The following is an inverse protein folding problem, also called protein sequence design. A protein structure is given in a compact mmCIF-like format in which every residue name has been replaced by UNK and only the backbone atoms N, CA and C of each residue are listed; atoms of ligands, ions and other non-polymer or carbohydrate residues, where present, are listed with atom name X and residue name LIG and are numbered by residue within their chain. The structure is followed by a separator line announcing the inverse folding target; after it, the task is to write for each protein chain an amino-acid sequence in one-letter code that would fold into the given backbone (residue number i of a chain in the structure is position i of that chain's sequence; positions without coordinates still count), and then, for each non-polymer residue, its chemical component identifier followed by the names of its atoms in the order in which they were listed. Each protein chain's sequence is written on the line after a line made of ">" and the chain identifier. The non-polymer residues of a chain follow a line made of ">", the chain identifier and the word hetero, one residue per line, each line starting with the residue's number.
data_IF_334630716287
#
_entry.id   IF_334630716287
#
_cell.length_a   1.000
_cell.length_b   1.000
_cell.length_c   1.000
_cell.angle_alpha   90.00
_cell.angle_beta   90.00
_cell.angle_gamma   90.00
#
_symmetry.space_group_name_H-M   'P 1'
#
loop_
_entity.id
_entity.type
_entity.pdbx_description
1 polymer ?
#
# COMPACT_ATOMS: atom_id res chain seq x y z
N UNK A 1 17.62 7.05 -16.73
CA UNK A 1 16.04 7.35 -16.99
C UNK A 1 15.63 5.77 -17.71
N UNK A 2 14.85 5.59 -16.80
CA UNK A 2 14.19 3.83 -17.50
C UNK A 2 13.86 3.80 -18.67
N UNK A 3 13.56 2.92 -19.49
CA UNK A 3 12.92 2.58 -20.91
C UNK A 3 11.70 3.18 -20.73
N UNK A 4 10.81 2.58 -19.39
CA UNK A 4 9.68 2.57 -18.96
C UNK A 4 9.27 3.99 -19.39
N UNK A 5 10.16 5.14 -18.98
CA UNK A 5 9.70 6.60 -18.84
C UNK A 5 9.26 7.41 -20.36
N UNK A 6 9.76 6.43 -21.47
CA UNK A 6 9.52 6.79 -22.75
C UNK A 6 8.73 5.74 -23.27
N UNK A 7 8.09 4.73 -23.46
CA UNK A 7 7.18 3.83 -23.59
C UNK A 7 5.96 4.31 -23.05
N UNK A 8 5.23 4.59 -21.94
CA UNK A 8 4.28 4.90 -21.11
C UNK A 8 3.39 6.45 -21.72
N UNK A 9 4.65 7.40 -21.89
CA UNK A 9 3.28 8.56 -22.70
C UNK A 9 3.12 8.05 -24.48
N UNK A 10 3.94 7.13 -24.81
CA UNK A 10 3.13 6.53 -26.39
C UNK A 10 2.25 6.00 -26.10
N UNK A 11 2.11 4.88 -24.96
CA UNK A 11 0.76 4.23 -24.68
C UNK A 11 -0.60 4.99 -24.38
N UNK A 12 0.11 5.99 -23.42
CA UNK A 12 -1.03 6.52 -23.02
C UNK A 12 -2.10 7.96 -23.89
N UNK A 13 -1.37 8.22 -25.55
CA UNK A 13 -1.98 8.88 -26.31
C UNK A 13 -2.81 8.00 -26.80
N UNK A 14 -2.85 6.77 -26.71
CA UNK A 14 -3.68 5.62 -27.28
C UNK A 14 -4.72 4.99 -26.61
N UNK A 15 -4.32 5.47 -24.92
CA UNK A 15 -5.86 4.60 -23.87
C UNK A 15 -6.16 5.42 -22.98
N UNK A 16 -7.08 6.02 -22.82
CA UNK A 16 -7.82 7.58 -22.19
C UNK A 16 -7.10 6.87 -20.62
N UNK A 17 -7.48 5.37 -19.81
CA UNK A 17 -7.21 5.02 -18.63
C UNK A 17 -5.72 5.46 -18.59
N UNK A 18 -4.80 4.95 -19.61
CA UNK A 18 -3.48 5.09 -19.20
C UNK A 18 -3.15 6.48 -19.21
N UNK A 19 -4.03 7.22 -19.93
CA UNK A 19 -3.72 8.27 -20.11
C UNK A 19 -4.12 9.39 -18.85
N UNK A 20 -4.90 9.25 -18.12
CA UNK A 20 -5.36 9.72 -16.59
C UNK A 20 -4.14 8.86 -15.70
N UNK A 21 -3.87 7.68 -15.57
CA UNK A 21 -3.46 7.20 -14.79
C UNK A 21 -1.80 7.58 -15.02
N UNK A 22 -1.38 7.95 -15.96
CA UNK A 22 -0.11 9.02 -16.49
C UNK A 22 0.16 10.43 -15.95
N UNK A 23 -1.13 10.64 -16.09
CA UNK A 23 -1.06 12.76 -16.14
C UNK A 23 -1.58 12.68 -14.52
N UNK A 24 -2.54 12.02 -13.72
CA UNK A 24 -2.84 12.03 -12.30
C UNK A 24 -1.69 11.99 -11.49
N UNK A 25 -0.78 10.83 -11.87
CA UNK A 25 0.94 11.14 -11.44
C UNK A 25 1.75 11.93 -11.41
N UNK A 26 1.83 12.36 -12.42
CA UNK A 26 3.04 14.12 -13.17
C UNK A 26 2.24 14.85 -12.34
N UNK A 27 1.25 15.58 -12.29
CA UNK A 27 0.88 16.70 -11.95
C UNK A 27 0.02 16.55 -10.29
N UNK A 28 0.07 15.50 -9.71
CA UNK A 28 -0.23 15.18 -8.44
C UNK A 28 0.70 16.05 -7.13
N UNK A 29 -0.10 17.18 -6.62
CA UNK A 29 0.85 17.75 -5.56
C UNK A 29 0.59 17.08 -4.02
N UNK A 30 1.86 16.72 -3.62
CA UNK A 30 2.05 15.90 -2.20
C UNK A 30 1.31 16.68 -1.17
N UNK A 31 0.83 16.26 0.17
CA UNK A 31 0.11 17.50 0.53
C UNK A 31 1.34 18.30 1.65
N UNK A 32 0.38 19.10 2.25
CA UNK A 32 1.38 19.80 3.57
C UNK A 32 0.82 19.80 4.76
N UNK A 33 1.34 18.78 6.02
CA UNK A 33 0.69 18.36 7.00
C UNK A 33 1.43 18.93 7.76
N UNK A 34 0.00 18.97 8.50
CA UNK A 34 0.35 19.50 9.83
C UNK A 34 0.85 18.49 11.05
N UNK A 35 0.81 17.18 10.74
CA UNK A 35 1.68 16.47 12.04
C UNK A 35 1.70 14.98 10.60
N UNK A 36 2.95 13.87 11.55
CA UNK A 36 2.54 12.28 10.81
C UNK A 36 1.84 12.19 10.25
N UNK A 37 1.25 11.60 9.63
CA UNK A 37 0.04 10.30 9.19
C UNK A 37 0.61 9.32 8.89
N UNK A 38 -0.90 8.72 9.49
CA UNK A 38 -1.27 7.01 8.88
C UNK A 38 -1.74 7.30 7.05
N UNK A 39 -0.60 6.44 6.37
CA UNK A 39 -0.67 6.12 5.16
C UNK A 39 -1.09 4.82 5.02
N UNK A 40 -2.15 5.26 4.25
CA UNK A 40 -2.97 3.59 3.28
C UNK A 40 -2.70 3.73 2.25
N UNK A 41 -2.37 2.20 1.77
CA UNK A 41 -2.28 2.06 0.16
C UNK A 41 -3.36 1.36 -0.37
N UNK A 42 -4.34 1.55 -1.12
CA UNK A 42 -5.15 0.20 -1.86
C UNK A 42 -4.85 0.07 -3.06
N UNK A 43 -4.48 -0.26 -4.10
CA UNK A 43 -4.24 -0.69 -5.64
C UNK A 43 -5.46 0.12 -6.61
N UNK A 44 -6.30 -0.47 -5.87
CA UNK A 44 -7.51 -0.46 -6.78
C UNK A 44 -8.56 -0.10 -5.93
N UNK A 45 -9.95 0.33 -6.53
CA UNK A 45 -11.20 0.27 -5.74
C UNK A 45 -11.26 -0.85 -4.57
N UNK A 46 -11.57 -2.57 -5.31
CA UNK A 46 -11.66 -3.23 -4.62
C UNK A 46 -11.06 -3.77 -3.25
N UNK A 47 -9.18 -2.98 -2.84
CA UNK A 47 -8.76 -2.78 -1.96
C UNK A 47 -9.26 -2.16 -1.23
N UNK A 48 -9.64 -1.16 -1.90
CA UNK A 48 -10.41 0.09 -0.91
C UNK A 48 -10.99 -0.47 -0.11
N UNK A 49 -12.30 -1.33 -0.78
CA UNK A 49 -13.67 -1.37 -0.22
C UNK A 49 -13.23 -2.51 0.83
N UNK A 50 -11.92 -3.33 1.14
CA UNK A 50 -11.93 -3.63 1.77
C UNK A 50 -11.02 -2.98 2.93
N UNK A 51 -10.42 -2.15 2.86
CA UNK A 51 -9.35 -1.05 3.76
C UNK A 51 -10.54 0.08 3.97
N UNK A 52 -11.83 0.25 3.69
CA UNK A 52 -12.31 1.39 3.98
C UNK A 52 -13.23 1.21 5.66
N UNK A 53 -13.48 0.00 6.26
CA UNK A 53 -14.20 -0.14 7.44
C UNK A 53 -12.94 0.17 8.49
N UNK A 54 -11.73 -0.30 8.31
CA UNK A 54 -10.52 0.52 8.67
C UNK A 54 -10.12 1.82 8.75
N UNK A 55 -10.35 2.54 7.88
CA UNK A 55 -9.61 4.07 7.30
C UNK A 55 -11.00 4.93 8.42
N UNK A 56 -12.11 4.40 7.84
CA UNK A 56 -13.42 4.90 9.52
C UNK A 56 -13.07 4.86 10.94
N UNK A 57 -12.73 3.89 10.76
CA UNK A 57 -12.35 3.12 12.67
C UNK A 57 -11.13 4.32 13.08
N UNK A 58 -10.44 4.21 12.28
CA UNK A 58 -9.10 5.04 12.22
C UNK A 58 -9.53 6.59 12.78
N UNK A 59 -10.41 6.66 11.65
CA UNK A 59 -10.81 8.34 11.70
C UNK A 59 -11.66 8.74 12.91
N UNK A 60 -12.71 7.53 13.65
CA UNK A 60 -13.54 7.74 14.39
C UNK A 60 -12.97 7.85 16.00
N UNK A 61 -11.58 7.10 15.53
CA UNK A 61 -10.57 6.61 17.33
C UNK A 61 -9.95 7.53 17.28
N UNK A 62 -8.90 8.18 16.17
CA UNK A 62 -7.97 9.11 16.30
C UNK A 62 -9.05 10.55 14.89
N UNK A 63 -9.09 11.31 15.75
CA UNK A 63 -9.67 12.38 14.49
C UNK A 63 -8.71 13.11 14.24
N UNK A 64 -8.12 13.89 15.29
CA UNK A 64 -7.02 14.44 14.81
C UNK A 64 -5.64 13.93 14.62
N UNK A 65 -5.46 12.64 13.94
CA UNK A 65 -4.30 12.38 13.08
C UNK A 65 -4.57 12.07 11.61
N UNK A 66 -3.96 12.73 11.04
CA UNK A 66 -4.05 12.94 9.17
C UNK A 66 -4.39 11.59 9.08
N UNK A 67 -4.72 11.24 7.97
CA UNK A 67 -4.80 10.11 6.94
C UNK A 67 -4.84 10.19 5.30
N UNK A 68 -3.51 9.23 5.08
CA UNK A 68 -3.23 9.60 3.80
C UNK A 68 -3.46 8.33 2.78
N UNK A 69 -4.29 8.66 1.80
CA UNK A 69 -4.87 7.15 1.36
C UNK A 69 -4.04 7.72 -0.28
N UNK A 70 -3.74 6.35 -0.81
CA UNK A 70 -2.90 6.19 -2.06
C UNK A 70 -3.31 5.11 -2.95
N UNK A 71 -3.70 5.31 -4.17
CA UNK A 71 -3.97 4.71 -5.10
C UNK A 71 -3.16 4.24 -6.42
N UNK A 72 -3.14 2.95 -6.57
CA UNK A 72 -2.35 2.86 -8.29
C UNK A 72 -3.03 2.86 -8.91
N UNK A 73 -4.45 2.34 -9.62
CA UNK A 73 -5.09 2.32 -10.35
C UNK A 73 -5.73 3.74 -10.13
N UNK A 74 -5.85 4.04 -11.65
CA UNK A 74 -7.27 5.40 -12.13
C UNK A 74 -8.60 4.90 -11.36
N UNK A 75 -8.72 3.67 -11.30
CA UNK A 75 -10.23 3.00 -11.23
C UNK A 75 -10.71 3.53 -9.59
N UNK A 76 -9.52 3.23 -8.44
CA UNK A 76 -9.81 3.17 -7.45
C UNK A 76 -9.62 5.14 -7.19
N UNK A 77 -8.74 5.69 -7.85
CA UNK A 77 -8.48 6.91 -7.74
C UNK A 77 -9.78 8.09 -7.75
N UNK A 78 -10.09 8.05 -9.20
CA UNK A 78 -11.11 8.62 -9.49
C UNK A 78 -12.81 8.27 -9.10
N UNK A 79 -12.75 7.37 -8.68
CA UNK A 79 -14.11 7.27 -7.70
C UNK A 79 -13.72 7.71 -6.16
N UNK A 80 -12.98 7.92 -5.64
CA UNK A 80 -12.47 7.67 -4.32
C UNK A 80 -11.58 9.64 -4.14
N UNK A 81 -11.06 10.26 -5.22
CA UNK A 81 -10.11 11.35 -4.94
C UNK A 81 -11.05 12.45 -4.15
N UNK A 82 -11.99 12.51 -3.85
CA UNK A 82 -12.89 13.00 -3.19
C UNK A 82 -13.19 12.40 -1.64
N UNK A 83 -12.40 11.46 -1.15
CA UNK A 83 -13.14 10.67 0.02
C UNK A 83 -12.90 11.55 1.20
N UNK A 84 -13.85 12.20 1.83
CA UNK A 84 -13.77 13.07 3.44
C UNK A 84 -13.23 12.71 4.34
N UNK A 85 -13.42 11.17 4.52
CA UNK A 85 -12.80 10.49 5.84
C UNK A 85 -11.05 10.43 5.87
N UNK A 86 -10.16 11.32 5.01
CA UNK A 86 -8.53 10.74 4.70
C UNK A 86 -8.50 12.63 4.16
N UNK A 87 -7.44 12.90 4.51
CA UNK A 87 -6.88 14.42 4.49
C UNK A 87 -5.95 14.86 2.86
N UNK A 88 -6.06 13.38 2.69
CA UNK A 88 -4.99 13.55 1.40
C UNK A 88 -5.62 12.02 0.33
N UNK A 89 -5.95 12.15 -0.50
CA UNK A 89 -5.78 11.34 -2.08
C UNK A 89 -5.10 11.18 -3.01
N UNK A 90 -4.18 10.29 -3.71
CA UNK A 90 -3.24 10.52 -4.50
C UNK A 90 -3.40 9.25 -5.05
N UNK A 91 -2.43 9.36 -6.25
CA UNK A 91 -1.73 8.39 -6.57
C UNK A 91 -0.45 7.86 -5.90
N UNK A 92 -0.41 6.42 -5.96
CA UNK A 92 1.51 6.19 -5.43
C UNK A 92 1.89 6.46 -6.53
N UNK A 93 3.18 6.86 -6.46
CA UNK A 93 4.49 6.84 -7.57
C UNK A 93 4.83 5.81 -7.85
N UNK A 94 5.27 5.83 -9.13
CA UNK A 94 5.93 4.47 -9.50
C UNK A 94 6.85 3.47 -8.75
N UNK A 95 6.67 2.70 -8.68
CA UNK A 95 7.59 1.98 -7.11
C UNK A 95 9.81 2.05 -8.03
N UNK A 96 10.12 3.15 -7.93
CA UNK A 96 11.43 3.38 -8.15
C UNK A 96 12.54 4.01 -7.14
N UNK A 97 13.44 3.52 -6.65
CA UNK A 97 13.76 3.74 -5.69
C UNK A 97 14.00 5.41 -5.38
N UNK A 98 14.39 6.20 -5.98
CA UNK A 98 14.23 7.63 -5.70
C UNK A 98 12.94 8.46 -5.87
N UNK A 99 11.64 7.49 -6.47
CA UNK A 99 10.46 7.94 -5.96
C UNK A 99 9.66 7.80 -4.69
N UNK A 100 10.22 6.70 -4.15
CA UNK A 100 9.82 5.81 -2.78
C UNK A 100 10.63 6.54 -1.58
N UNK A 101 11.69 7.20 -1.96
CA UNK A 101 12.42 7.55 -1.23
C UNK A 101 11.67 9.61 -1.10
N UNK A 102 11.68 9.96 -2.35
CA UNK A 102 11.01 11.36 -1.79
C UNK A 102 9.29 11.45 -1.41
N UNK A 103 9.05 10.04 -1.62
CA UNK A 103 7.45 10.74 -1.52
C UNK A 103 7.13 10.00 0.30
N UNK A 104 7.96 8.71 0.28
CA UNK A 104 8.24 8.35 1.75
C UNK A 104 8.92 10.15 3.06
N UNK A 105 9.75 10.88 2.41
CA UNK A 105 10.68 11.94 2.73
C UNK A 105 9.38 12.87 3.14
N UNK A 106 8.32 13.05 2.08
CA UNK A 106 7.64 14.22 1.98
C UNK A 106 6.50 13.91 3.11
N UNK A 107 6.09 12.47 2.93
CA UNK A 107 4.67 12.33 3.96
C UNK A 107 5.00 12.20 5.27
N UNK A 108 6.46 11.34 5.33
CA UNK A 108 6.55 10.92 7.01
C UNK A 108 5.87 10.18 7.92
N UNK A 109 4.97 9.40 7.15
CA UNK A 109 4.08 8.74 7.43
C UNK A 109 4.74 8.05 9.22
N UNK A 110 3.68 7.70 10.14
CA UNK A 110 3.78 7.22 11.84
C UNK A 110 3.65 5.47 11.53
N UNK A 111 2.72 5.55 10.49
CA UNK A 111 2.49 3.89 10.25
C UNK A 111 1.97 4.09 8.63
N UNK A 112 2.48 2.65 8.03
CA UNK A 112 1.95 2.36 6.75
C UNK A 112 1.08 1.23 6.64
N UNK A 113 -0.06 1.20 6.35
CA UNK A 113 -1.02 -0.15 6.25
C UNK A 113 -1.35 -0.48 4.56
N UNK A 114 -0.79 -1.48 4.17
CA UNK A 114 -0.68 -2.06 2.57
C UNK A 114 -1.89 -3.08 2.65
N UNK A 115 -3.21 -2.85 1.77
CA UNK A 115 -4.13 -3.68 1.52
C UNK A 115 -4.03 -4.62 0.61
N UNK A 116 -4.32 -5.92 0.95
CA UNK A 116 -3.93 -7.01 -0.06
C UNK A 116 -1.96 -7.35 -0.26
N UNK A 117 -1.78 -7.39 -1.49
CA UNK A 117 -0.87 -7.85 -2.20
C UNK A 117 0.36 -6.33 -2.61
N UNK A 118 0.11 -5.92 -1.63
CA UNK A 118 0.98 -4.36 -2.01
C UNK A 118 1.93 -4.45 -1.73
N UNK A 119 3.33 -5.05 -2.54
CA UNK A 119 4.63 -5.44 -1.46
C UNK A 119 5.46 -4.60 -2.84
N UNK A 120 5.07 -3.36 -2.76
CA UNK A 120 6.19 -2.12 -3.33
C UNK A 120 7.54 -2.38 -3.13
N UNK A 121 8.56 -3.10 -3.65
CA UNK A 121 10.18 -3.41 -2.97
C UNK A 121 10.58 -1.84 -2.36
N UNK A 122 10.77 -0.90 -3.50
CA UNK A 122 11.30 0.11 -3.15
C UNK A 122 10.30 0.72 -1.82
N UNK A 123 9.54 0.94 -1.46
CA UNK A 123 8.91 1.69 -0.66
C UNK A 123 8.94 0.80 0.80
N UNK A 124 8.93 -0.56 0.51
CA UNK A 124 9.40 -1.82 1.97
C UNK A 124 10.76 -1.52 1.99
N UNK A 125 11.63 -0.95 1.24
CA UNK A 125 13.25 -0.60 1.69
C UNK A 125 13.32 0.62 2.47
N UNK A 126 12.73 1.34 1.82
CA UNK A 126 12.59 2.72 2.23
C UNK A 126 12.00 3.36 3.43
N UNK A 127 11.43 2.22 3.80
CA UNK A 127 10.27 2.29 5.01
C UNK A 127 11.07 1.82 6.41
N UNK A 128 11.63 0.28 6.02
CA UNK A 128 12.87 -0.17 6.51
C UNK A 128 13.82 0.62 7.23
N UNK A 129 14.61 1.68 5.96
CA UNK A 129 15.95 1.95 5.99
C UNK A 129 15.21 2.98 6.91
N UNK A 130 13.90 4.08 6.76
CA UNK A 130 13.89 5.15 7.98
C UNK A 130 13.06 4.83 9.37
N UNK A 131 12.76 3.19 9.47
CA UNK A 131 12.53 2.71 10.63
C UNK A 131 10.91 2.78 10.88
N UNK A 132 10.32 3.25 9.73
CA UNK A 132 8.84 3.49 9.56
C UNK A 132 8.55 2.05 9.80
N UNK A 133 7.22 1.99 10.84
CA UNK A 133 6.73 0.66 10.72
C UNK A 133 5.31 0.44 9.61
N UNK A 134 5.06 -0.58 9.17
CA UNK A 134 4.05 -1.10 8.23
C UNK A 134 3.67 -1.68 8.78
N UNK A 135 2.37 -2.63 8.39
CA UNK A 135 1.99 -3.96 8.31
C UNK A 135 1.03 -3.76 7.31
N UNK A 136 0.50 -4.90 6.99
CA UNK A 136 -0.45 -6.02 5.91
C UNK A 136 -1.88 -6.17 6.41
N UNK A 137 -2.49 -5.97 5.82
CA UNK A 137 -4.16 -6.32 5.63
C UNK A 137 -4.52 -6.81 5.18
N UNK A 138 -5.85 -8.05 5.27
CA UNK A 138 -6.58 -8.41 3.93
C UNK A 138 -5.55 -9.39 2.87
N UNK A 139 -4.52 -9.81 3.76
CA UNK A 139 -3.73 -10.52 2.83
C UNK A 139 -4.28 -12.04 2.49
N UNK A 140 -4.09 -12.76 1.53
CA UNK A 140 -4.44 -14.23 1.55
C UNK A 140 -2.64 -14.51 0.57
N UNK A 141 -2.48 -16.21 1.82
CA UNK A 141 -1.12 -16.44 0.91
C UNK A 141 -1.85 -17.76 0.33
N UNK A 142 -0.42 -18.11 -0.46
CA UNK A 142 -0.90 -19.48 -1.47
C UNK A 142 0.44 -19.64 -1.92
N UNK A 143 1.03 -20.82 -1.45
CA UNK A 143 2.22 -21.65 -1.62
C UNK A 143 2.88 -21.15 -2.88
N UNK A 144 2.00 -21.23 -3.73
CA UNK A 144 2.71 -20.86 -5.22
C UNK A 144 3.15 -19.64 -5.11
N UNK A 145 3.04 -18.77 -4.77
CA UNK A 145 3.11 -17.36 -4.84
C UNK A 145 4.80 -16.85 -4.62
N UNK A 146 4.70 -15.59 -5.89
CA UNK A 146 6.05 -15.18 -6.24
C UNK A 146 7.28 -15.15 -5.05
N UNK A 147 6.64 -14.46 -4.01
CA UNK A 147 7.39 -13.95 -2.97
C UNK A 147 8.12 -15.60 -2.59
N UNK A 148 7.44 -16.72 -1.94
CA UNK A 148 7.32 -17.83 -1.86
C UNK A 148 8.79 -18.47 -2.33
N UNK A 149 9.07 -18.33 -4.01
CA UNK A 149 10.16 -19.05 -4.69
C UNK A 149 11.52 -18.74 -4.12
N UNK A 150 12.22 -20.15 -4.31
CA UNK A 150 13.22 -20.11 -3.69
C UNK A 150 14.10 -19.09 -3.88
N UNK A 151 13.66 -18.74 -5.41
CA UNK A 151 14.82 -17.12 -5.84
C UNK A 151 14.69 -16.17 -5.45
N UNK A 152 13.27 -16.18 -4.63
CA UNK A 152 12.85 -14.72 -4.40
C UNK A 152 12.74 -14.01 -2.98
N UNK A 153 13.69 -15.43 -1.91
CA UNK A 153 13.97 -14.80 -0.88
C UNK A 153 14.60 -13.70 -0.46
N UNK A 154 15.12 -12.62 -0.72
CA UNK A 154 15.69 -11.29 -0.72
C UNK A 154 14.25 -10.45 -0.77
N UNK A 155 13.46 -10.28 -1.51
CA UNK A 155 11.93 -10.26 -1.45
C UNK A 155 11.18 -10.79 -0.37
N UNK A 156 10.80 -12.04 0.41
CA UNK A 156 10.89 -12.53 1.56
C UNK A 156 10.96 -11.38 2.13
N UNK A 157 12.37 -11.39 2.55
CA UNK A 157 13.23 -11.09 3.82
C UNK A 157 12.61 -9.69 3.69
N UNK A 158 12.57 -8.58 2.70
CA UNK A 158 11.79 -7.09 2.79
C UNK A 158 10.67 -7.04 3.36
N UNK A 159 9.57 -8.15 2.71
CA UNK A 159 8.16 -8.40 2.93
C UNK A 159 8.48 -8.35 4.91
N UNK A 160 9.13 -10.03 5.26
CA UNK A 160 8.71 -10.04 6.53
C UNK A 160 9.30 -8.51 7.18
N UNK A 161 10.05 -7.53 6.95
CA UNK A 161 10.11 -6.43 7.97
C UNK A 161 9.15 -5.82 8.46
N UNK A 162 7.88 -5.88 7.46
CA UNK A 162 6.24 -5.68 8.10
C UNK A 162 6.29 -6.15 9.70
N UNK A 163 5.51 -5.44 10.44
CA UNK A 163 4.78 -5.36 11.78
C UNK A 163 4.17 -6.50 12.09
N UNK A 164 3.44 -6.46 11.17
CA UNK A 164 1.75 -7.49 11.19
C UNK A 164 1.50 -7.55 10.00
N UNK A 165 0.88 -9.26 9.73
CA UNK A 165 0.56 -9.43 8.93
C UNK A 165 -1.60 -10.20 9.28
N UNK A 166 -2.33 -9.43 8.87
CA UNK A 166 -3.82 -9.78 9.07
C UNK A 166 -4.24 -10.63 7.70
N UNK A 167 -4.46 -11.94 8.27
CA UNK A 167 -4.82 -12.70 7.10
C UNK A 167 -6.44 -12.73 6.91
N UNK A 168 -6.86 -13.40 5.83
CA UNK A 168 -8.60 -13.56 5.36
C UNK A 168 -8.67 -14.75 5.99
N UNK A 169 -7.68 -16.00 5.81
CA UNK A 169 -7.70 -17.28 5.85
C UNK A 169 -6.74 -18.16 6.47
N UNK A 170 -7.20 -18.90 6.92
CA UNK A 170 -6.03 -19.81 7.63
C UNK A 170 -4.99 -20.64 7.15
N UNK A 171 -5.14 -20.97 5.53
CA UNK A 171 -4.20 -21.35 4.81
C UNK A 171 -3.21 -20.10 5.08
N UNK A 172 -3.31 -19.23 5.03
CA UNK A 172 -2.81 -17.96 4.55
C UNK A 172 -2.05 -18.16 6.30
N UNK A 173 -2.55 -18.20 7.47
CA UNK A 173 -1.85 -18.22 8.67
C UNK A 173 -0.97 -19.32 8.96
N UNK A 174 -1.06 -20.24 8.01
CA UNK A 174 -0.73 -21.30 8.21
C UNK A 174 1.34 -21.45 7.25
N UNK A 175 0.53 -20.89 6.16
CA UNK A 175 1.49 -20.28 5.31
C UNK A 175 2.93 -19.16 5.95
N UNK A 176 2.16 -18.04 6.27
CA UNK A 176 3.25 -17.50 7.15
C UNK A 176 3.65 -17.71 8.50
N UNK A 177 3.27 -18.85 8.93
CA UNK A 177 3.94 -19.28 10.08
C UNK A 177 5.33 -20.14 9.96
N UNK A 178 4.84 -21.12 8.74
CA UNK A 178 5.88 -22.10 7.76
C UNK A 178 7.25 -21.27 7.51
N UNK A 179 6.52 -20.02 7.03
CA UNK A 179 7.82 -19.29 6.73
C UNK A 179 8.25 -18.31 7.60
N UNK A 180 8.28 -18.19 9.20
CA UNK A 180 8.42 -17.49 9.43
C UNK A 180 8.06 -15.72 9.94
N UNK A 181 6.95 -15.83 9.41
CA UNK A 181 6.33 -14.18 9.48
C UNK A 181 6.87 -13.89 10.61
N UNK A 182 6.98 -12.57 11.23
CA UNK A 182 6.51 -11.57 12.61
C UNK A 182 4.61 -12.16 12.79
N UNK A 183 4.38 -13.32 13.57
CA UNK A 183 3.29 -13.56 13.75
C UNK A 183 1.89 -13.01 15.21
N UNK A 184 2.66 -11.73 15.00
CA UNK A 184 1.89 -11.37 16.18
C UNK A 184 0.62 -11.11 16.34
N UNK A 185 -0.30 -10.94 14.82
CA UNK A 185 -1.96 -10.98 14.99
C UNK A 185 -2.56 -11.81 13.63
N UNK A 186 -2.34 -12.94 13.73
CA UNK A 186 -2.61 -14.04 12.62
C UNK A 186 -4.61 -14.28 12.92
N UNK A 187 -4.53 -14.00 14.41
CA UNK A 187 -5.48 -14.91 14.78
C UNK A 187 -7.07 -14.69 15.44
N UNK A 188 -7.15 -12.92 15.50
CA UNK A 188 -8.75 -12.61 15.99
C UNK A 188 -9.61 -11.80 15.27
N UNK A 189 -9.05 -10.83 14.10
CA UNK A 189 -10.00 -10.15 13.51
C UNK A 189 -11.14 -10.49 12.15
N UNK A 190 -11.41 -11.93 12.07
CA UNK A 190 -12.02 -12.37 11.03
C UNK A 190 -13.30 -13.35 11.30
N UNK A 191 -13.16 -13.83 12.72
CA UNK A 191 -14.18 -14.88 12.87
C UNK A 191 -15.64 -14.28 13.70
N UNK A 192 -15.51 -12.93 13.59
CA UNK A 192 -16.84 -12.43 14.75
C UNK A 192 -17.62 -11.42 13.71
N UNK A 193 -17.55 -11.48 12.11
CA UNK A 193 -18.63 -10.83 11.60
C UNK A 193 -18.98 -11.34 10.07
N UNK A 194 -19.28 -12.38 9.92
CA UNK A 194 -19.90 -12.92 8.84
C UNK A 194 -20.65 -13.64 9.30
#
# INVERSE_FOLDING_TARGET
>A
MTLVSWIIPLVAVFRPKIRLWYHGRKHQTLPELTSTPVWIHCASLGEFEQGRPLIEALRKEWPEVPLVLTFFSSSGYELRKNYNQVNWVGYLPLDLPGNANRFVERIQPRLVIFVKYEYWFNYLVELDRKKIPFIFISNVWRSHYFPLKWWAGWFLKTIKKGKAFFVQDQISAEILQQNKFPTSATDKFYEDKF
#
